data_IF_847673181515
#
_entry.id   IF_847673181515
#
_cell.length_a   1.000
_cell.length_b   1.000
_cell.length_c   1.000
_cell.angle_alpha   90.00
_cell.angle_beta   90.00
_cell.angle_gamma   90.00
#
_symmetry.space_group_name_H-M   'P 1'
#
loop_
_entity.id
_entity.type
_entity.pdbx_description
1 polymer ?
#
# COMPACT_ATOMS: atom_id res chain seq x y z
N UNK A 1 7.55 14.87 36.42
CA UNK A 1 6.10 15.41 34.41
C UNK A 1 6.47 15.84 33.30
N UNK A 2 8.41 15.49 33.37
CA UNK A 2 9.03 15.21 31.63
C UNK A 2 8.48 14.07 31.01
N UNK A 3 8.48 13.01 31.61
CA UNK A 3 7.78 11.59 31.20
C UNK A 3 6.72 11.43 30.46
N UNK A 4 5.19 11.82 31.24
CA UNK A 4 4.11 12.21 31.16
C UNK A 4 3.94 12.99 29.73
N UNK A 5 4.83 13.88 29.41
CA UNK A 5 4.92 15.11 28.60
C UNK A 5 5.48 14.70 26.85
N UNK A 6 6.14 13.70 27.07
CA UNK A 6 6.87 12.92 26.28
C UNK A 6 5.95 11.74 25.86
N UNK A 7 5.14 11.19 26.20
CA UNK A 7 4.47 9.80 26.15
C UNK A 7 3.29 10.52 25.61
N UNK A 8 2.97 11.93 26.03
CA UNK A 8 1.27 12.43 25.08
C UNK A 8 1.87 13.23 24.05
N UNK A 9 3.49 13.65 23.19
CA UNK A 9 3.84 13.83 22.39
C UNK A 9 4.16 12.77 21.75
N UNK A 10 4.38 11.48 22.09
CA UNK A 10 4.63 10.46 21.44
C UNK A 10 2.93 9.61 20.72
N UNK A 11 2.26 9.77 21.62
CA UNK A 11 0.51 9.60 21.11
C UNK A 11 0.12 10.88 19.95
N UNK A 12 0.52 11.27 19.45
CA UNK A 12 0.43 12.22 18.29
C UNK A 12 0.89 12.12 17.04
N UNK A 13 2.22 10.85 16.74
CA UNK A 13 3.08 10.68 15.77
C UNK A 13 1.53 10.26 14.52
N UNK A 14 0.81 10.22 14.43
CA UNK A 14 -0.08 9.94 13.43
C UNK A 14 0.79 8.73 12.08
N UNK A 15 1.81 9.09 11.37
CA UNK A 15 2.92 8.70 10.58
C UNK A 15 4.03 8.15 11.03
N UNK A 16 4.86 7.02 11.55
CA UNK A 16 6.17 6.80 11.62
C UNK A 16 6.99 6.73 10.46
N UNK A 17 8.20 6.94 10.61
CA UNK A 17 8.96 6.99 9.47
C UNK A 17 9.52 5.49 9.20
N UNK A 18 9.27 4.51 8.34
CA UNK A 18 9.34 3.48 7.72
C UNK A 18 9.27 2.78 6.64
N UNK A 19 10.19 2.27 6.24
CA UNK A 19 10.21 1.72 4.71
C UNK A 19 10.60 -0.17 4.67
N UNK A 20 9.69 -0.61 3.53
CA UNK A 20 9.73 -1.65 3.34
C UNK A 20 10.65 -2.01 1.96
N UNK A 21 11.64 -0.93 1.48
CA UNK A 21 12.23 -0.72 0.59
C UNK A 21 13.34 -1.01 0.81
N UNK A 22 14.38 -1.75 -0.03
CA UNK A 22 15.86 -1.58 0.69
C UNK A 22 16.67 -1.17 -0.54
N UNK A 23 17.66 0.12 -0.72
CA UNK A 23 18.62 0.18 -1.40
C UNK A 23 18.93 -0.55 -2.81
N UNK A 24 18.60 -1.65 -2.76
CA UNK A 24 18.72 -2.87 -4.28
C UNK A 24 17.05 -2.68 -4.53
N UNK A 25 15.96 -2.69 -4.00
CA UNK A 25 14.87 -2.35 -4.62
C UNK A 25 14.72 -1.26 -5.18
N UNK A 26 15.14 -0.22 -4.66
CA UNK A 26 15.42 1.11 -5.41
C UNK A 26 16.36 1.32 -6.66
N UNK A 27 17.72 0.25 -6.38
CA UNK A 27 18.28 0.41 -7.93
C UNK A 27 17.41 -0.25 -8.82
N UNK A 28 16.63 -1.53 -8.57
CA UNK A 28 15.74 -1.98 -9.73
C UNK A 28 14.62 -1.81 -10.06
N UNK A 29 14.30 -0.35 -9.37
CA UNK A 29 12.75 0.33 -9.63
C UNK A 29 13.86 1.35 -10.38
N UNK A 30 14.35 2.10 -10.03
CA UNK A 30 14.93 2.84 -11.12
C UNK A 30 15.56 2.48 -12.45
N UNK A 31 15.70 0.90 -12.78
CA UNK A 31 16.27 0.76 -13.81
C UNK A 31 14.76 -0.18 -14.69
N UNK A 32 14.01 -0.02 -13.90
CA UNK A 32 12.95 0.00 -14.52
C UNK A 32 13.05 -2.09 -14.57
N UNK A 33 13.37 -2.20 -13.75
CA UNK A 33 13.57 -4.14 -13.56
C UNK A 33 12.97 -4.60 -12.20
N UNK A 34 12.15 -4.02 -11.34
CA UNK A 34 11.48 -4.24 -10.13
C UNK A 34 10.40 -5.27 -10.40
N UNK A 35 10.09 -6.66 -10.76
CA UNK A 35 9.41 -7.14 -11.38
C UNK A 35 8.17 -7.36 -9.73
N UNK A 36 8.61 -6.96 -8.52
CA UNK A 36 7.66 -7.56 -7.36
C UNK A 36 7.21 -6.22 -6.83
N UNK A 37 7.13 -5.15 -7.43
CA UNK A 37 6.92 -3.57 -6.26
C UNK A 37 5.67 -4.04 -5.63
N UNK A 38 4.36 -4.53 -6.21
CA UNK A 38 3.09 -4.79 -5.36
C UNK A 38 3.60 -5.60 -4.22
N UNK A 39 4.66 -6.05 -3.39
CA UNK A 39 5.66 -6.62 -2.83
C UNK A 39 5.76 -5.10 -1.16
N UNK A 40 6.19 -4.34 -2.48
CA UNK A 40 6.48 -3.24 -1.44
C UNK A 40 5.79 -1.77 -1.59
N UNK A 41 5.36 -1.61 -2.74
CA UNK A 41 4.41 -0.11 -2.40
C UNK A 41 2.69 -1.16 -2.33
N UNK A 42 1.67 0.51 -2.10
CA UNK A 42 0.70 -0.05 -1.52
C UNK A 42 0.03 -0.03 -0.13
N UNK A 43 -0.10 -0.98 0.06
CA UNK A 43 -0.93 -0.87 1.89
C UNK A 43 -0.40 -2.38 2.38
N UNK A 44 0.81 -2.34 3.30
CA UNK A 44 1.03 -3.70 3.82
C UNK A 44 0.93 -3.79 5.53
N UNK A 45 0.39 -4.52 6.02
CA UNK A 45 0.05 -4.80 7.08
C UNK A 45 1.20 -5.57 7.67
N UNK A 46 1.93 -5.13 8.91
CA UNK A 46 3.42 -5.12 9.18
C UNK A 46 3.34 -4.81 10.67
N UNK A 47 4.78 -5.27 11.85
CA UNK A 47 4.57 -4.79 12.52
C UNK A 47 6.35 -3.62 12.50
N UNK A 48 6.14 -2.68 13.14
CA UNK A 48 7.17 -1.37 13.34
C UNK A 48 7.26 -1.13 14.98
N UNK A 49 8.36 -1.18 15.67
CA UNK A 49 8.55 -0.62 16.94
C UNK A 49 7.77 -1.24 18.01
N UNK A 50 7.32 -2.59 17.97
CA UNK A 50 6.19 -3.81 18.86
C UNK A 50 4.99 -3.09 18.59
N UNK A 51 4.36 -2.69 17.61
CA UNK A 51 3.02 -1.65 17.47
C UNK A 51 2.64 -3.14 16.13
N UNK A 52 1.59 -3.14 15.88
CA UNK A 52 1.01 -3.65 14.64
C UNK A 52 0.30 -2.55 13.66
N UNK A 53 0.20 -2.31 12.34
CA UNK A 53 0.05 -1.65 11.89
C UNK A 53 -0.01 -1.83 10.28
N UNK A 54 0.30 -1.01 9.56
CA UNK A 54 0.43 -0.83 7.86
C UNK A 54 1.41 -0.27 7.51
N UNK A 55 2.22 -0.28 7.06
CA UNK A 55 3.10 0.19 5.86
C UNK A 55 2.87 0.84 4.59
N UNK A 56 2.36 2.01 4.67
CA UNK A 56 1.88 2.25 3.08
C UNK A 56 3.10 2.76 2.17
N UNK A 57 3.44 3.11 0.99
CA UNK A 57 4.16 3.21 0.23
C UNK A 57 3.49 3.62 -1.06
N UNK A 58 3.75 4.83 -1.80
CA UNK A 58 3.28 4.92 -2.73
C UNK A 58 4.16 6.02 -3.98
N UNK A 59 4.45 5.81 -5.22
CA UNK A 59 5.17 6.50 -6.19
C UNK A 59 4.49 7.35 -6.35
N UNK A 60 5.11 8.77 -6.33
CA UNK A 60 3.65 9.82 -6.89
C UNK A 60 5.12 11.17 -6.72
N UNK A 61 5.99 10.94 -8.15
CA UNK A 61 7.39 11.82 -8.73
C UNK A 61 7.18 13.18 -8.26
N UNK A 62 5.48 14.17 -8.89
CA UNK A 62 4.85 14.65 -8.90
C UNK A 62 4.33 15.22 -7.57
N UNK A 63 4.96 14.54 -6.84
CA UNK A 63 4.30 15.08 -5.39
C UNK A 63 4.82 16.24 -4.33
N UNK A 64 4.36 17.47 -4.01
CA UNK A 64 4.71 17.90 -2.89
C UNK A 64 4.60 17.21 -1.74
N UNK A 65 3.14 16.77 -1.46
CA UNK A 65 3.11 16.12 -0.35
C UNK A 65 2.21 14.70 -0.33
N UNK A 66 2.18 13.46 0.57
CA UNK A 66 1.11 12.65 0.10
C UNK A 66 0.52 12.34 2.03
N UNK A 67 -0.72 12.22 1.61
CA UNK A 67 -1.21 11.86 2.92
C UNK A 67 -1.98 10.61 2.32
N UNK A 68 -1.96 9.68 3.88
CA UNK A 68 -3.29 8.46 3.88
C UNK A 68 -4.15 9.20 4.80
N UNK A 69 -5.42 8.88 3.90
CA UNK A 69 -6.72 9.21 4.64
C UNK A 69 -7.65 7.66 4.20
N UNK A 70 -8.20 7.58 5.49
CA UNK A 70 -9.54 6.89 5.63
C UNK A 70 -10.08 6.75 6.67
N UNK A 71 -11.09 5.40 6.63
CA UNK A 71 -11.81 5.62 7.79
C UNK A 71 -11.23 5.31 8.93
N UNK A 72 -10.14 4.91 9.85
CA UNK A 72 -9.48 5.24 10.57
C UNK A 72 -8.61 6.18 11.53
N UNK A 73 -9.24 7.59 10.21
CA UNK A 73 -8.79 8.54 10.97
C UNK A 73 -9.92 9.66 10.07
N UNK A 74 -11.31 9.20 10.18
CA UNK A 74 -12.22 9.80 10.06
C UNK A 74 -11.98 10.91 8.96
N UNK A 75 -11.31 10.53 7.45
CA UNK A 75 -10.96 10.56 6.53
C UNK A 75 -10.30 12.01 6.66
N UNK A 76 -9.52 12.46 7.82
CA UNK A 76 -8.81 13.42 7.84
C UNK A 76 -7.53 13.96 6.95
N UNK A 77 -7.93 14.74 6.64
CA UNK A 77 -7.04 15.26 5.19
C UNK A 77 -5.03 15.95 5.95
N UNK A 78 -5.07 15.82 6.68
CA UNK A 78 -3.71 16.64 7.45
C UNK A 78 -3.34 15.98 8.50
N UNK A 79 -3.08 14.83 8.82
CA UNK A 79 -2.75 13.98 9.91
C UNK A 79 -2.10 12.81 9.79
N UNK A 80 -2.09 12.34 8.63
CA UNK A 80 -0.64 11.01 8.38
C UNK A 80 -0.31 11.20 6.84
N UNK A 81 0.40 12.37 6.97
CA UNK A 81 1.48 12.65 5.60
C UNK A 81 2.90 11.56 5.85
N UNK A 82 2.40 11.11 4.59
CA UNK A 82 3.72 9.90 4.25
C UNK A 82 5.35 10.62 3.86
N UNK A 83 6.66 10.54 4.49
CA UNK A 83 7.43 10.96 4.40
C UNK A 83 8.68 10.70 2.82
N UNK A 84 9.08 11.58 2.18
CA UNK A 84 8.91 11.46 1.08
C UNK A 84 10.54 10.72 1.24
N UNK A 85 10.98 10.04 0.13
CA UNK A 85 12.21 9.17 0.37
C UNK A 85 13.71 10.09 -0.24
N UNK A 86 14.70 10.23 0.63
CA UNK A 86 15.63 10.69 0.14
C UNK A 86 16.62 10.62 -0.85
N UNK A 87 16.31 9.93 -1.62
CA UNK A 87 17.04 8.80 -2.74
C UNK A 87 16.43 8.85 -4.44
N UNK A 88 15.95 10.12 -4.36
CA UNK A 88 14.79 11.00 -5.72
C UNK A 88 14.11 9.61 -6.52
N UNK A 89 13.60 8.73 -5.58
CA UNK A 89 13.02 7.71 -6.59
C UNK A 89 11.05 8.07 -6.44
N UNK A 90 11.07 9.66 -6.14
CA UNK A 90 9.60 9.96 -6.00
C UNK A 90 8.45 9.18 -5.02
N UNK A 91 9.35 8.21 -4.41
CA UNK A 91 8.04 7.40 -3.44
C UNK A 91 8.49 8.20 -1.63
N UNK A 92 6.69 8.23 -1.88
CA UNK A 92 6.18 8.76 -0.41
C UNK A 92 5.92 7.29 0.31
N UNK A 93 6.60 7.32 1.66
CA UNK A 93 6.38 5.90 2.45
C UNK A 93 6.23 6.12 4.02
N UNK A 94 5.27 5.32 4.78
CA UNK A 94 5.80 5.69 6.28
C UNK A 94 4.61 4.52 6.78
N UNK A 95 4.85 4.08 8.13
CA UNK A 95 3.83 3.02 9.19
C UNK A 95 3.09 3.81 9.57
N UNK A 96 1.99 3.45 9.62
CA UNK A 96 0.78 3.99 10.51
C UNK A 96 0.38 3.22 11.75
N UNK A 97 0.34 2.98 12.87
CA UNK A 97 -0.14 2.26 13.93
C UNK A 97 -1.25 2.13 14.18
N UNK A 98 -1.68 0.83 14.63
CA UNK A 98 -3.18 0.73 15.04
C UNK A 98 -4.41 0.74 13.82
N UNK A 99 -3.77 0.78 12.60
CA UNK A 99 -4.66 0.43 11.00
C UNK A 99 -4.75 -1.03 10.99
N UNK A 100 -5.68 -1.85 10.73
CA UNK A 100 -6.20 -3.01 10.26
C UNK A 100 -6.03 -3.62 9.35
N UNK A 101 -6.77 -4.75 8.74
CA UNK A 101 -7.05 -4.89 7.82
C UNK A 101 -8.84 -5.09 7.97
N UNK A 102 -9.13 -4.55 6.00
CA UNK A 102 -10.04 -4.38 6.17
C UNK A 102 -10.41 -2.75 5.99
N UNK A 103 -9.28 -1.97 6.90
CA UNK A 103 -9.22 0.04 6.75
C UNK A 103 -9.70 0.27 4.99
N UNK A 104 -10.21 1.29 5.02
CA UNK A 104 -10.68 1.92 4.19
C UNK A 104 -9.60 2.73 4.12
N UNK A 105 -8.93 3.14 2.59
CA UNK A 105 -8.25 4.17 2.70
C UNK A 105 -8.24 4.60 1.17
N UNK A 106 -7.76 6.09 1.08
CA UNK A 106 -7.04 6.84 -0.27
C UNK A 106 -5.83 7.55 0.32
N UNK A 107 -5.16 7.78 -0.80
CA UNK A 107 -3.86 8.93 -1.21
C UNK A 107 -4.43 9.99 -0.87
N UNK A 108 -4.07 11.40 -0.46
CA UNK A 108 -4.72 13.11 -0.82
C UNK A 108 -3.31 13.01 -1.21
N UNK A 109 -3.10 13.30 -2.41
CA UNK A 109 -1.43 14.37 -2.93
C UNK A 109 -1.95 15.81 -3.43
N UNK A 110 -0.67 16.28 -3.23
CA UNK A 110 -1.00 17.92 -3.30
C UNK A 110 0.16 18.08 -4.70
N UNK A 111 0.32 18.22 -5.45
CA UNK A 111 0.66 18.17 -6.90
C UNK A 111 1.53 19.53 -6.57
N UNK A 112 2.88 19.29 -7.07
CA UNK A 112 4.11 20.43 -6.85
C UNK A 112 3.65 21.29 -8.50
N UNK A 113 3.08 20.50 -9.64
CA UNK A 113 2.88 21.57 -11.05
C UNK A 113 1.55 22.73 -10.88
N UNK A 114 0.60 21.81 -10.31
CA UNK A 114 -0.50 22.63 -10.78
C UNK A 114 -1.36 23.01 -9.56
N UNK A 115 -0.39 22.92 -8.25
CA UNK A 115 -1.28 23.08 -6.69
C UNK A 115 -2.56 22.56 -6.39
N UNK A 116 -3.18 21.58 -7.10
CA UNK A 116 -3.92 21.04 -7.62
C UNK A 116 -4.09 19.66 -5.99
N UNK A 117 -4.98 19.57 -5.41
CA UNK A 117 -4.93 18.40 -4.24
C UNK A 117 -6.27 17.53 -5.25
N UNK A 118 -6.00 16.07 -4.97
CA UNK A 118 -6.55 15.18 -5.66
C UNK A 118 -6.38 14.16 -4.35
N UNK A 119 -7.80 13.10 -4.29
CA UNK A 119 -7.77 11.89 -3.80
C UNK A 119 -7.72 10.41 -4.92
N UNK A 120 -6.69 10.47 -4.54
CA UNK A 120 -6.80 8.71 -5.28
C UNK A 120 -6.67 7.28 -4.19
N UNK A 121 -7.23 6.39 -5.10
CA UNK A 121 -7.42 5.06 -4.80
C UNK A 121 -6.13 4.88 -5.09
N UNK A 122 -5.55 3.71 -4.23
CA UNK A 122 -3.59 2.66 -4.16
C UNK A 122 -3.92 2.23 -5.34
N UNK A 123 -2.77 2.28 -6.74
CA UNK A 123 -2.37 1.81 -7.49
C UNK A 123 -2.07 0.53 -7.56
N UNK A 124 -1.20 -0.08 -6.22
CA UNK A 124 -1.01 -1.47 -5.68
C UNK A 124 -1.99 -2.00 -4.94
N UNK A 125 -3.10 -1.46 -4.78
CA UNK A 125 -4.21 -2.40 -3.20
C UNK A 125 -4.32 -3.52 -4.09
N UNK A 126 -4.45 -4.21 -2.89
CA UNK A 126 -4.72 -6.09 -3.49
C UNK A 126 -6.17 -5.77 -3.26
N UNK A 127 -7.25 -4.86 -2.84
CA UNK A 127 -8.42 -4.92 -2.54
C UNK A 127 -9.06 -3.69 -2.51
N UNK A 128 -10.11 -3.64 -3.51
CA UNK A 128 -11.29 -2.50 -3.21
C UNK A 128 -12.74 -2.01 -3.08
N UNK A 129 -13.07 -1.24 -2.85
CA UNK A 129 -14.59 -0.95 -2.30
C UNK A 129 -15.75 -1.50 -3.58
N UNK A 130 -16.85 -1.77 -3.70
CA UNK A 130 -17.63 -2.07 -5.01
C UNK A 130 -18.33 -0.53 -5.25
N UNK A 131 -17.79 -0.54 -6.75
CA UNK A 131 -18.27 0.57 -7.21
C UNK A 131 -20.26 0.93 -7.21
N UNK A 132 -20.35 2.28 -6.66
CA UNK A 132 -19.34 3.34 -7.24
C UNK A 132 -18.83 4.31 -6.54
N UNK A 133 -18.69 3.10 -5.26
CA UNK A 133 -17.38 3.44 -4.14
C UNK A 133 -15.98 3.54 -4.77
N UNK A 134 -14.66 4.34 -4.07
CA UNK A 134 -13.58 4.27 -4.81
C UNK A 134 -12.46 4.22 -3.60
N UNK A 135 -12.28 3.82 -2.49
CA UNK A 135 -11.85 3.88 -1.74
C UNK A 135 -11.25 2.70 -2.01
N UNK A 136 -9.47 2.21 -1.69
CA UNK A 136 -8.66 0.75 -1.45
C UNK A 136 -8.95 0.43 -0.41
N UNK A 137 -9.28 -0.91 0.15
CA UNK A 137 -9.21 -1.72 1.46
C UNK A 137 -7.83 -2.21 1.63
N UNK A 138 -7.23 -2.48 2.92
CA UNK A 138 -6.00 -2.79 2.94
C UNK A 138 -6.39 -4.39 3.61
N UNK A 139 -5.63 -5.14 2.70
CA UNK A 139 -5.93 -6.51 2.37
C UNK A 139 -4.44 -6.73 2.68
N UNK A 140 -4.48 -8.47 3.02
CA UNK A 140 -3.49 -9.50 2.71
C UNK A 140 -3.65 -10.55 1.63
N UNK A 141 -2.39 -10.89 0.89
CA UNK A 141 -2.47 -11.67 -0.03
C UNK A 141 -2.15 -13.57 0.80
N UNK A 142 -2.51 -13.31 2.02
CA UNK A 142 -2.49 -15.12 2.76
C UNK A 142 -3.58 -16.21 2.52
N UNK A 143 -3.08 -16.72 1.46
CA UNK A 143 -4.27 -17.99 0.87
C UNK A 143 -3.29 -19.11 1.22
N UNK A 144 -3.70 -20.14 2.10
CA UNK A 144 -3.04 -21.22 2.17
C UNK A 144 -3.77 -22.24 1.16
N UNK A 145 -2.96 -22.44 0.12
CA UNK A 145 -3.58 -23.71 -1.16
C UNK A 145 -3.37 -25.13 -0.55
N UNK A 146 -4.88 -25.27 -0.77
CA UNK A 146 -4.94 -26.73 -0.06
C UNK A 146 -4.56 -27.72 -0.95
N UNK A 147 -4.50 -27.85 -2.81
CA UNK A 147 -4.47 -28.76 -3.31
C UNK A 147 -3.59 -27.90 -4.61
N UNK A 148 -1.97 -27.32 -4.60
CA UNK A 148 -1.00 -26.98 -5.06
C UNK A 148 -0.02 -28.14 -5.82
N UNK A 149 -0.44 -28.72 -6.87
CA UNK A 149 0.70 -29.23 -7.40
C UNK A 149 1.62 -28.24 -8.31
N UNK A 150 2.54 -27.42 -7.79
CA UNK A 150 3.43 -26.32 -8.54
C UNK A 150 4.20 -27.07 -9.29
N UNK A 151 4.78 -27.49 -10.08
CA UNK A 151 5.51 -28.19 -11.15
C UNK A 151 7.23 -27.22 -10.02
N UNK A 152 7.57 -28.14 -9.48
CA UNK A 152 8.91 -27.37 -8.97
C UNK A 152 10.14 -27.03 -9.92
N UNK A 153 10.17 -26.72 -11.10
CA UNK A 153 10.83 -25.98 -12.26
C UNK A 153 9.56 -25.52 -13.22
N UNK A 154 9.29 -24.40 -12.69
CA UNK A 154 8.83 -23.38 -14.12
C UNK A 154 10.31 -22.99 -14.99
N UNK A 155 10.08 -24.00 -16.26
CA UNK A 155 11.08 -23.14 -17.05
C UNK A 155 10.44 -22.57 -18.19
N UNK A 156 10.77 -21.61 -19.02
CA UNK A 156 10.08 -20.52 -20.12
C UNK A 156 10.36 -21.29 -21.38
N UNK A 157 10.80 -22.80 -21.39
CA UNK A 157 10.95 -23.51 -22.60
C UNK A 157 9.87 -24.81 -22.43
N UNK A 158 9.11 -24.62 -21.56
CA UNK A 158 8.65 -25.82 -21.34
C UNK A 158 7.13 -25.65 -21.83
N UNK A 159 6.41 -26.15 -22.76
CA UNK A 159 4.90 -25.42 -22.66
C UNK A 159 3.61 -25.01 -21.40
N UNK A 160 3.01 -23.68 -22.07
CA UNK A 160 2.77 -23.38 -20.58
C UNK A 160 0.84 -23.56 -21.38
N UNK A 161 0.07 -24.03 -20.53
CA UNK A 161 -1.74 -23.77 -20.97
C UNK A 161 -1.87 -22.30 -19.79
N UNK A 162 -2.61 -21.89 -21.05
CA UNK A 162 -3.49 -20.56 -20.52
C UNK A 162 -4.80 -20.56 -20.22
N UNK A 163 -5.25 -20.39 -19.70
CA UNK A 163 -7.02 -20.29 -19.35
C UNK A 163 -7.68 -19.02 -18.47
N UNK A 164 -8.12 -18.06 -19.87
CA UNK A 164 -8.54 -16.98 -19.45
C UNK A 164 -9.99 -16.93 -18.97
N UNK A 165 -10.38 -16.32 -18.16
CA UNK A 165 -11.77 -16.51 -17.10
C UNK A 165 -12.01 -15.44 -16.98
N UNK A 166 -13.21 -15.32 -17.16
CA UNK A 166 -14.20 -13.89 -16.72
C UNK A 166 -14.70 -14.37 -15.57
N UNK A 167 -14.66 -14.09 -13.90
CA UNK A 167 -15.38 -14.53 -13.24
C UNK A 167 -16.85 -14.38 -12.98
N UNK A 168 -16.81 -12.96 -13.09
CA UNK A 168 -18.06 -12.04 -13.05
C UNK A 168 -19.34 -12.51 -14.32
N UNK A 169 -19.28 -13.54 -15.65
CA UNK A 169 -19.43 -14.12 -16.15
C UNK A 169 -19.87 -15.75 -16.63
N UNK A 170 -18.96 -16.24 -16.10
CA UNK A 170 -18.42 -17.96 -15.93
C UNK A 170 -19.26 -18.52 -15.91
N UNK A 171 -20.34 -18.32 -14.78
CA UNK A 171 -21.67 -18.74 -14.33
C UNK A 171 -22.41 -18.35 -13.21
N UNK A 172 -23.48 -18.38 -13.84
CA UNK A 172 -24.33 -17.18 -12.63
C UNK A 172 -25.63 -18.45 -12.29
N UNK A 173 -25.22 -18.61 -10.61
CA UNK A 173 -26.49 -19.09 -10.33
C UNK A 173 -27.70 -18.22 -10.23
N UNK A 174 -28.94 -18.88 -10.16
CA UNK A 174 -30.65 -18.34 -10.22
C UNK A 174 -30.39 -18.22 -8.54
N UNK A 175 -30.55 -17.33 -8.01
CA UNK A 175 -31.00 -17.79 -6.61
C UNK A 175 -32.77 -17.51 -6.07
#
# INVERSE_FOLDING_TARGET
MKKKSLEKLMEQVACLPFSKLTDFDIFLFKQGKHFSLYEKLGAHLTQHEGENGVAFALWAPNAKSVFVIGDFNDWNRGSHELFARWDSSGIFEGFIPGVKKGALYKYLIHSHIDDQVIEKAAPFSFFWEIPPKTASIVWDLDYQWKHCVIPKKSSHSLPVSIYEVHLGSWKKESF
#
